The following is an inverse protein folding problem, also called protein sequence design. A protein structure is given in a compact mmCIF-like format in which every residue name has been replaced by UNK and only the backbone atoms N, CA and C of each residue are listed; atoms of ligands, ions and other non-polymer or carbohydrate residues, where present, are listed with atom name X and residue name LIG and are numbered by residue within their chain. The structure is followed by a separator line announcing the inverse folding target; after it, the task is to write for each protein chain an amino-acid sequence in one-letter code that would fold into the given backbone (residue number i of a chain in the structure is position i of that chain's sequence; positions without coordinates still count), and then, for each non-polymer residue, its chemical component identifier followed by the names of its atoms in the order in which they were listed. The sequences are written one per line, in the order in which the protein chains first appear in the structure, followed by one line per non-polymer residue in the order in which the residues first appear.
data_IF_346258526215
#
_entry.id   IF_346258526215
#
_cell.length_a   1.000
_cell.length_b   1.000
_cell.length_c   1.000
_cell.angle_alpha   90.00
_cell.angle_beta   90.00
_cell.angle_gamma   90.00
#
_symmetry.space_group_name_H-M   'P 1'
#
loop_
_entity.id
_entity.type
_entity.pdbx_description
1 polymer ?
#
# COMPACT_ATOMS: atom_id res chain seq x y z
N UNK A 1 6.50 -19.04 21.07
CA UNK A 1 6.55 -19.80 19.39
C UNK A 1 7.80 -19.52 18.67
N UNK A 2 8.54 -21.04 18.24
CA UNK A 2 9.72 -20.80 17.63
C UNK A 2 9.37 -20.24 16.51
N UNK A 3 10.56 -19.72 15.90
CA UNK A 3 10.53 -19.65 14.29
C UNK A 3 9.65 -20.20 13.49
N UNK A 4 10.12 -21.90 13.87
CA UNK A 4 9.64 -22.66 12.70
C UNK A 4 8.21 -23.21 13.13
N UNK A 5 7.32 -22.74 14.15
CA UNK A 5 5.87 -23.19 14.16
C UNK A 5 5.44 -21.67 13.69
N UNK A 6 6.23 -20.66 13.52
CA UNK A 6 5.51 -19.11 12.96
C UNK A 6 5.29 -19.44 11.59
N UNK A 7 6.43 -20.68 11.25
CA UNK A 7 6.65 -20.36 9.30
C UNK A 7 5.65 -21.72 9.28
N UNK A 8 5.35 -22.32 10.06
CA UNK A 8 4.58 -23.57 9.79
C UNK A 8 3.13 -23.21 9.70
N UNK A 9 2.53 -22.53 10.47
CA UNK A 9 1.67 -21.62 10.22
C UNK A 9 1.21 -21.42 9.41
N UNK A 10 1.98 -19.84 8.74
CA UNK A 10 1.82 -19.34 7.80
C UNK A 10 1.87 -20.02 6.35
N UNK A 11 2.54 -21.26 6.42
CA UNK A 11 2.13 -22.07 5.27
C UNK A 11 1.42 -22.96 5.19
N UNK A 12 0.75 -23.39 6.33
CA UNK A 12 -0.54 -23.82 6.01
C UNK A 12 -1.90 -23.36 6.07
N UNK A 13 -1.76 -21.91 6.69
CA UNK A 13 -3.31 -21.12 6.82
C UNK A 13 -3.20 -19.59 6.21
N UNK A 14 -2.19 -19.66 5.53
CA UNK A 14 -2.16 -18.12 4.73
C UNK A 14 -1.46 -18.20 3.33
N UNK A 15 -1.91 -17.61 2.28
CA UNK A 15 -2.11 -17.44 0.95
C UNK A 15 -1.01 -15.95 0.73
N UNK A 16 0.17 -16.48 0.67
CA UNK A 16 0.91 -15.27 0.10
C UNK A 16 0.72 -14.45 -0.71
N UNK A 17 1.01 -13.14 -0.82
CA UNK A 17 1.17 -12.48 -1.83
C UNK A 17 2.46 -12.66 -2.78
N UNK A 18 2.60 -12.10 -4.15
CA UNK A 18 4.07 -11.94 -5.03
C UNK A 18 4.85 -13.13 -4.66
N UNK A 19 4.66 -14.26 -4.24
CA UNK A 19 5.00 -15.44 -4.76
C UNK A 19 4.27 -16.74 -4.78
N UNK A 20 5.40 -17.92 -5.63
CA UNK A 20 4.33 -19.05 -5.48
C UNK A 20 4.51 -19.94 -4.22
N UNK A 21 2.91 -20.55 -3.84
CA UNK A 21 2.87 -21.00 -2.71
C UNK A 21 4.16 -21.98 -2.36
N UNK A 22 4.26 -22.94 -2.58
CA UNK A 22 5.54 -24.07 -3.22
C UNK A 22 6.68 -23.73 -2.79
N UNK A 23 7.08 -22.42 -3.13
CA UNK A 23 8.53 -21.91 -3.30
C UNK A 23 8.58 -20.48 -1.96
N UNK A 24 7.38 -20.50 -0.92
CA UNK A 24 7.51 -19.65 -0.28
C UNK A 24 8.57 -20.21 0.96
N UNK A 25 9.16 -18.99 1.36
CA UNK A 25 10.68 -19.34 1.97
C UNK A 25 10.73 -18.35 3.12
N UNK A 26 9.51 -18.01 3.80
CA UNK A 26 9.13 -16.69 4.81
C UNK A 26 9.86 -16.32 6.06
N UNK A 27 10.35 -15.36 6.40
CA UNK A 27 11.23 -14.96 7.38
C UNK A 27 10.81 -14.93 8.76
N UNK A 28 10.88 -15.45 9.88
CA UNK A 28 9.68 -15.40 11.10
C UNK A 28 10.15 -14.13 12.07
N UNK A 29 9.55 -12.91 10.96
CA UNK A 29 10.11 -11.67 11.51
C UNK A 29 9.60 -11.19 13.15
N UNK A 30 10.32 -10.57 14.47
CA UNK A 30 9.92 -10.89 15.27
C UNK A 30 10.12 -8.80 15.74
N UNK A 31 10.81 -8.12 15.03
CA UNK A 31 10.46 -6.52 14.97
C UNK A 31 11.94 -5.82 14.20
N UNK A 32 11.81 -4.60 14.43
CA UNK A 32 12.70 -3.75 13.67
C UNK A 32 12.79 -2.73 14.10
N UNK A 33 13.85 -1.88 14.01
CA UNK A 33 14.15 -0.18 14.22
C UNK A 33 15.19 0.37 13.09
N UNK A 34 14.51 1.34 12.93
CA UNK A 34 15.29 2.32 11.50
C UNK A 34 15.23 1.13 10.56
N UNK A 35 16.79 1.47 10.01
CA UNK A 35 16.90 0.32 9.02
C UNK A 35 17.39 -0.72 8.97
N UNK A 36 16.92 -1.33 10.29
CA UNK A 36 17.52 -2.51 10.17
C UNK A 36 15.71 -3.61 10.86
N UNK A 37 15.66 -4.84 10.61
CA UNK A 37 14.44 -5.67 10.95
C UNK A 37 15.24 -6.90 11.58
N UNK A 38 14.62 -7.63 12.08
CA UNK A 38 15.53 -9.52 12.90
C UNK A 38 14.21 -10.04 12.86
N UNK A 39 14.72 -11.42 12.81
CA UNK A 39 13.96 -12.40 13.21
C UNK A 39 14.33 -12.63 14.20
N UNK A 40 13.25 -13.68 15.10
CA UNK A 40 12.64 -14.27 16.40
C UNK A 40 14.18 -14.71 16.96
N UNK A 41 14.83 -15.39 16.10
CA UNK A 41 16.27 -15.94 16.79
C UNK A 41 17.40 -14.78 16.76
N UNK A 42 17.15 -13.59 16.41
CA UNK A 42 18.14 -12.10 16.74
C UNK A 42 18.98 -11.84 15.44
N UNK A 43 18.88 -12.62 14.15
CA UNK A 43 19.35 -12.29 13.16
C UNK A 43 18.78 -11.12 13.30
N UNK A 44 19.89 -10.43 12.46
CA UNK A 44 19.65 -8.86 11.82
C UNK A 44 20.21 -9.02 10.38
N UNK A 45 19.00 -8.27 9.67
CA UNK A 45 18.89 -7.72 8.19
C UNK A 45 18.80 -5.80 7.61
N UNK A 46 19.72 -5.62 6.98
CA UNK A 46 19.57 -4.07 6.60
C UNK A 46 18.86 -4.15 5.59
N UNK A 47 17.92 -3.53 5.91
CA UNK A 47 16.89 -3.21 4.76
C UNK A 47 17.05 -2.02 3.72
N UNK A 48 17.64 -2.81 2.62
CA UNK A 48 17.88 -1.60 1.58
C UNK A 48 16.87 -1.16 0.14
N UNK A 49 15.47 -2.49 0.82
CA UNK A 49 14.60 -1.95 0.04
C UNK A 49 13.49 -1.11 0.82
N UNK A 50 13.57 -0.65 2.06
CA UNK A 50 12.44 0.13 2.73
C UNK A 50 11.05 -0.85 2.79
N UNK A 51 10.84 -2.55 2.57
CA UNK A 51 10.36 -3.57 2.29
C UNK A 51 9.64 -3.32 0.94
N UNK A 52 8.57 -2.58 0.85
CA UNK A 52 8.18 -2.84 -0.43
C UNK A 52 7.83 -1.15 -0.86
N UNK A 53 9.01 -0.28 -0.52
CA UNK A 53 9.34 0.77 -1.06
C UNK A 53 8.38 2.09 0.10
N UNK A 54 8.19 1.52 1.33
CA UNK A 54 6.99 2.72 1.82
C UNK A 54 7.28 2.21 3.47
N UNK A 55 8.31 1.93 3.90
CA UNK A 55 9.35 2.36 5.13
C UNK A 55 10.43 3.49 5.25
N UNK A 56 9.92 4.48 4.56
CA UNK A 56 10.73 5.86 4.32
C UNK A 56 10.99 6.21 6.02
N UNK A 57 10.41 6.12 6.57
CA UNK A 57 10.83 6.59 8.36
C UNK A 57 11.72 5.94 9.11
N UNK A 58 11.71 4.26 8.52
CA UNK A 58 12.44 3.05 8.95
C UNK A 58 11.45 2.51 10.13
N UNK A 59 11.07 0.76 10.41
CA UNK A 59 10.97 0.03 11.48
C UNK A 59 10.88 1.18 12.06
N UNK A 60 9.31 0.64 13.01
CA UNK A 60 9.13 1.16 14.69
C UNK A 60 9.14 2.63 14.32
N UNK A 61 8.95 3.59 13.88
CA UNK A 61 9.07 4.82 14.52
C UNK A 61 8.58 5.50 15.54
N UNK A 62 9.04 6.18 16.63
CA UNK A 62 8.94 6.06 18.09
C UNK A 62 7.10 7.14 17.74
N UNK A 63 7.39 8.27 17.00
CA UNK A 63 6.17 9.36 16.91
C UNK A 63 5.09 8.58 16.28
N UNK A 64 5.46 7.89 15.21
CA UNK A 64 4.19 7.62 14.57
C UNK A 64 3.97 6.12 15.54
N UNK A 65 4.29 5.57 15.95
CA UNK A 65 3.50 4.24 17.00
C UNK A 65 2.81 5.01 18.10
N UNK A 66 3.49 6.24 18.48
CA UNK A 66 2.68 7.22 19.49
C UNK A 66 1.12 7.63 19.42
N UNK A 67 1.57 7.92 17.84
CA UNK A 67 0.28 9.36 17.67
C UNK A 67 -1.04 8.09 17.52
N UNK A 68 -0.14 6.61 16.71
CA UNK A 68 -1.47 5.84 16.64
C UNK A 68 -2.35 5.26 17.57
N UNK A 69 -1.03 5.09 18.82
CA UNK A 69 -1.72 5.14 20.48
C UNK A 69 -3.09 5.63 20.74
N UNK A 70 -2.58 6.92 20.41
CA UNK A 70 -3.27 8.19 21.13
C UNK A 70 -4.76 8.30 20.29
N UNK A 71 -4.39 8.30 18.88
CA UNK A 71 -6.24 8.10 18.54
C UNK A 71 -6.65 7.00 18.07
N UNK A 72 -6.18 5.81 18.60
CA UNK A 72 -7.08 4.46 18.67
C UNK A 72 -7.59 5.01 20.27
N UNK A 73 -6.77 5.39 20.99
CA UNK A 73 -7.58 5.71 22.48
C UNK A 73 -8.95 6.65 21.89
N UNK A 74 -8.92 7.48 21.35
CA UNK A 74 -9.89 8.52 21.27
C UNK A 74 -10.83 8.04 20.22
N UNK A 75 -10.45 7.90 18.58
CA UNK A 75 -11.08 7.11 17.98
C UNK A 75 -10.74 6.30 16.95
N UNK A 76 -11.03 4.84 16.50
CA UNK A 76 -10.12 3.91 16.23
C UNK A 76 -11.16 4.37 14.23
N UNK A 77 -12.55 4.53 14.41
CA UNK A 77 -13.50 4.14 12.84
C UNK A 77 -14.13 5.50 13.13
N UNK A 78 -14.95 6.09 11.93
CA UNK A 78 -16.20 6.70 12.14
C UNK A 78 -16.27 6.87 10.12
N UNK A 79 -17.73 6.77 9.89
CA UNK A 79 -17.90 7.39 8.43
C UNK A 79 -17.36 8.33 7.69
N UNK A 80 -16.83 7.69 6.25
CA UNK A 80 -16.36 8.82 5.53
C UNK A 80 -16.55 10.15 5.25
N UNK A 81 -17.99 10.06 5.41
CA UNK A 81 -18.76 11.64 5.41
C UNK A 81 -18.50 12.30 6.56
N UNK A 82 -18.22 11.68 7.83
CA UNK A 82 -18.01 12.82 8.77
C UNK A 82 -16.85 13.37 9.24
N UNK A 83 -16.29 14.66 9.65
CA UNK A 83 -15.07 15.34 9.67
C UNK A 83 -14.49 14.98 10.66
N UNK A 84 -13.45 14.86 11.04
CA UNK A 84 -12.25 14.76 12.05
C UNK A 84 -10.92 15.40 11.63
N UNK A 85 -10.46 15.80 12.93
CA UNK A 85 -9.39 16.74 13.29
C UNK A 85 -8.25 16.47 11.80
N UNK A 86 -7.64 14.96 12.37
CA UNK A 86 -6.73 14.44 11.61
C UNK A 86 -6.51 14.68 10.15
N UNK A 87 -8.01 14.22 10.10
CA UNK A 87 -8.65 13.82 8.34
C UNK A 87 -8.13 15.61 7.71
N UNK A 88 -8.73 16.77 8.25
CA UNK A 88 -8.45 17.62 8.12
C UNK A 88 -7.58 18.53 8.07
N UNK A 89 -6.19 18.10 9.18
CA UNK A 89 -5.08 18.44 9.45
C UNK A 89 -3.78 17.97 8.48
N UNK A 90 -4.26 16.47 7.98
CA UNK A 90 -3.71 15.52 7.29
C UNK A 90 -3.81 16.13 5.11
N UNK A 91 -5.03 16.88 5.00
CA UNK A 91 -5.32 17.69 4.46
C UNK A 91 -4.66 18.55 3.80
N UNK A 92 -4.54 19.94 5.07
CA UNK A 92 -3.84 21.18 4.82
C UNK A 92 -2.55 20.84 4.67
N UNK A 93 -1.70 19.75 5.07
CA UNK A 93 -0.68 19.47 5.16
C UNK A 93 -0.20 18.94 3.86
N UNK A 94 -1.20 18.07 3.25
CA UNK A 94 -0.68 17.25 1.96
C UNK A 94 -0.61 18.45 0.84
N UNK A 95 -2.14 19.63 1.08
CA UNK A 95 -2.05 20.89 0.25
C UNK A 95 -0.65 21.91 0.42
N UNK A 96 0.03 22.03 1.37
CA UNK A 96 1.50 22.26 1.35
C UNK A 96 2.73 22.14 0.18
N UNK A 97 2.67 20.53 0.42
CA UNK A 97 3.68 19.99 -0.43
C UNK A 97 3.44 19.99 -1.90
N UNK A 98 2.00 19.91 -2.04
CA UNK A 98 1.54 19.15 -3.43
C UNK A 98 1.62 20.83 -4.58
N UNK A 99 1.21 20.73 -5.67
CA UNK A 99 1.60 21.71 -6.92
C UNK A 99 0.13 22.84 -6.44
N UNK A 100 0.51 23.78 -6.69
CA UNK A 100 -0.20 25.16 -5.64
C UNK A 100 -2.05 25.01 -6.36
N UNK A 101 -2.31 23.92 -7.42
CA UNK A 101 -3.62 23.89 -7.99
C UNK A 101 -4.18 22.56 -7.51
N UNK A 102 -3.58 21.66 -6.66
CA UNK A 102 -4.03 20.52 -6.29
C UNK A 102 -4.18 20.34 -4.68
N UNK A 103 -5.27 21.29 -4.11
CA UNK A 103 -5.22 21.31 -3.16
C UNK A 103 -6.42 20.47 -1.79
N UNK A 104 -7.43 19.41 -2.96
CA UNK A 104 -7.91 18.43 -2.58
C UNK A 104 -7.49 17.00 -2.62
N UNK A 105 -7.51 16.47 -1.19
CA UNK A 105 -7.19 14.88 -1.19
C UNK A 105 -8.42 14.32 -1.02
N UNK A 106 -8.65 13.23 -1.96
CA UNK A 106 -9.66 12.03 -1.66
C UNK A 106 -8.10 10.39 -1.04
N UNK A 107 -8.82 10.02 0.23
CA UNK A 107 -7.63 9.26 0.72
C UNK A 107 -8.47 7.87 0.36
N UNK A 108 -7.31 6.73 0.00
CA UNK A 108 -7.86 5.58 0.06
C UNK A 108 -6.96 4.60 0.73
N UNK A 109 -6.83 3.61 1.11
CA UNK A 109 -6.01 2.53 1.84
C UNK A 109 -4.60 2.18 1.05
N UNK A 110 -4.48 2.18 -0.51
CA UNK A 110 -3.53 1.54 -1.37
C UNK A 110 -3.42 2.01 -1.92
N UNK A 111 -2.43 1.92 -3.35
CA UNK A 111 -2.30 2.60 -4.60
C UNK A 111 -3.07 2.31 -5.63
N UNK A 112 -3.88 1.14 -5.45
CA UNK A 112 -4.21 0.66 -6.45
C UNK A 112 -5.62 1.26 -6.60
N UNK A 113 -6.19 1.20 -5.35
CA UNK A 113 -7.47 2.08 -5.12
C UNK A 113 -7.31 3.65 -5.44
N UNK A 114 -6.07 4.41 -5.14
CA UNK A 114 -5.90 5.27 -5.94
C UNK A 114 -5.92 5.77 -7.16
N UNK A 115 -5.19 4.74 -7.77
CA UNK A 115 -5.68 4.78 -9.67
C UNK A 115 -6.74 4.60 -9.68
N UNK A 116 -8.01 3.74 -9.58
CA UNK A 116 -8.92 3.20 -9.63
C UNK A 116 -10.05 4.31 -9.58
N UNK A 117 -9.83 5.22 -8.31
CA UNK A 117 -10.62 6.72 -8.40
C UNK A 117 -10.03 7.77 -9.35
N UNK A 118 -8.61 8.06 -9.51
CA UNK A 118 -8.07 8.67 -10.21
C UNK A 118 -8.75 8.33 -11.60
N UNK A 119 -8.30 7.40 -12.45
CA UNK A 119 -9.57 6.64 -13.66
C UNK A 119 -10.91 7.46 -13.63
N UNK A 120 -11.46 7.34 -12.31
CA UNK A 120 -12.89 7.32 -12.38
C UNK A 120 -13.38 8.83 -12.75
N UNK A 121 -12.34 9.65 -11.74
CA UNK A 121 -12.10 11.78 -11.70
C UNK A 121 -12.27 11.77 -12.84
N UNK A 122 -11.42 11.15 -13.48
CA UNK A 122 -10.70 11.78 -15.22
C UNK A 122 -11.41 11.38 -16.05
N UNK A 123 -12.13 10.07 -16.03
CA UNK A 123 -13.54 10.55 -16.86
C UNK A 123 -14.82 10.82 -16.86
N UNK A 124 -15.06 11.12 -15.34
CA UNK A 124 -16.29 12.01 -14.60
C UNK A 124 -16.16 13.42 -15.48
N UNK A 125 -14.98 13.55 -14.84
CA UNK A 125 -14.30 15.01 -15.64
C UNK A 125 -14.78 15.43 -16.86
N UNK A 126 -13.67 14.98 -17.54
CA UNK A 126 -13.25 14.94 -19.53
C UNK A 126 -14.13 14.66 -20.08
N UNK A 127 -15.26 13.65 -19.60
CA UNK A 127 -16.37 12.83 -20.15
C UNK A 127 -15.70 11.73 -21.57
N UNK A 128 -14.42 11.50 -21.37
CA UNK A 128 -13.10 10.88 -22.34
C UNK A 128 -13.18 8.80 -21.62
N UNK A 129 -13.15 8.41 -22.96
CA UNK A 129 -12.99 6.87 -21.92
C UNK A 129 -11.63 6.53 -21.63
N UNK A 130 -11.01 6.95 -23.12
CA UNK A 130 -9.51 5.96 -23.13
C UNK A 130 -8.31 6.83 -22.17
N UNK A 131 -7.51 5.76 -21.23
CA UNK A 131 -6.66 6.24 -20.54
C UNK A 131 -5.51 5.74 -21.54
N UNK A 132 -4.29 6.20 -21.41
CA UNK A 132 -3.12 6.12 -21.85
C UNK A 132 -2.57 5.47 -20.79
N UNK A 133 -1.62 4.15 -20.96
CA UNK A 133 -0.42 3.47 -20.19
C UNK A 133 0.73 3.45 -20.75
N UNK A 134 1.50 2.76 -20.09
CA UNK A 134 3.02 2.91 -20.51
C UNK A 134 3.48 1.21 -20.35
N UNK A 135 4.30 0.44 -21.40
CA UNK A 135 4.68 -0.77 -21.47
C UNK A 135 6.28 -0.22 -19.78
N UNK A 136 5.82 -1.21 -19.24
CA UNK A 136 6.73 -1.97 -17.89
C UNK A 136 5.98 -0.87 -16.61
N UNK A 137 5.48 0.04 -16.89
CA UNK A 137 4.49 0.93 -15.89
C UNK A 137 3.71 -0.10 -14.45
N UNK A 138 3.97 0.35 -13.11
CA UNK A 138 3.14 -0.57 -12.62
C UNK A 138 2.09 0.31 -11.70
N UNK A 139 1.13 -0.16 -11.76
CA UNK A 139 -0.64 1.22 -10.99
C UNK A 139 -1.40 -0.05 -10.06
N UNK A 140 -1.06 -1.18 -9.56
CA UNK A 140 -1.71 -1.96 -9.22
C UNK A 140 -1.58 -3.59 -9.23
N UNK A 141 -2.55 -4.06 -8.47
CA UNK A 141 -3.02 -5.61 -8.31
C UNK A 141 -4.88 -5.86 -8.40
N UNK A 142 -5.37 -4.68 -8.30
CA UNK A 142 -6.76 -4.38 -8.17
C UNK A 142 -6.79 -4.94 -9.92
N UNK A 143 -8.27 -5.43 -10.57
CA UNK A 143 -8.51 -5.43 -11.69
C UNK A 143 -7.93 -3.72 -12.54
N UNK A 144 -8.66 -2.90 -11.94
CA UNK A 144 -8.98 -1.70 -13.09
C UNK A 144 -7.13 -1.24 -12.94
N UNK A 145 -6.52 -1.10 -11.87
CA UNK A 145 -4.83 -0.89 -11.47
C UNK A 145 -4.00 -1.75 -12.26
N UNK A 146 -4.39 -3.02 -12.21
CA UNK A 146 -4.04 -4.37 -13.09
C UNK A 146 -3.70 -4.02 -14.72
N UNK A 147 -4.91 -3.06 -15.29
CA UNK A 147 -5.27 -3.22 -16.59
C UNK A 147 -4.41 -1.86 -17.03
N UNK A 148 -3.94 -0.97 -15.89
CA UNK A 148 -3.12 0.38 -15.84
C UNK A 148 -1.80 -0.40 -16.26
N UNK A 149 -1.23 -1.56 -15.88
CA UNK A 149 -0.32 -1.70 -15.30
C UNK A 149 0.58 -2.38 -16.85
N UNK A 150 1.75 -1.90 -17.11
CA UNK A 150 3.12 -2.62 -18.60
C UNK A 150 3.53 -3.85 -18.30
N UNK A 151 3.33 -4.35 -17.34
CA UNK A 151 4.41 -5.42 -17.32
C UNK A 151 3.49 -7.20 -17.09
N UNK A 152 4.29 -7.87 -17.49
CA UNK A 152 3.38 -9.25 -17.71
C UNK A 152 2.95 -9.99 -16.43
N UNK A 153 2.41 -9.04 -15.39
CA UNK A 153 1.68 -9.85 -14.17
C UNK A 153 0.16 -9.92 -14.32
N UNK A 154 -0.28 -9.58 -15.99
CA UNK A 154 -1.58 -8.93 -15.95
C UNK A 154 -2.07 -10.02 -16.69
N UNK A 155 -1.29 -10.75 -17.39
CA UNK A 155 -1.25 -11.93 -18.92
C UNK A 155 -2.31 -12.99 -18.71
N UNK A 156 -2.24 -13.36 -17.08
CA UNK A 156 -2.73 -14.64 -16.78
C UNK A 156 -4.53 -14.46 -16.38
N UNK A 157 -4.70 -12.97 -16.35
CA UNK A 157 -5.68 -12.49 -15.43
C UNK A 157 -6.49 -11.98 -16.61
N UNK A 158 -6.52 -11.43 -17.73
CA UNK A 158 -6.86 -10.84 -18.64
C UNK A 158 -8.41 -11.96 -19.57
N UNK A 159 -9.55 -10.54 -19.64
CA UNK A 159 -9.43 -9.74 -19.91
C UNK A 159 -10.28 -8.78 -18.57
N UNK A 160 -9.04 -7.37 -18.97
CA UNK A 160 -8.88 -6.55 -17.46
C UNK A 160 -10.41 -5.49 -17.92
N UNK A 161 -10.59 -4.68 -17.26
CA UNK A 161 -11.33 -3.07 -17.76
C UNK A 161 -11.00 -2.59 -19.36
N UNK A 162 -12.03 -1.98 -20.04
CA UNK A 162 -11.99 -2.17 -21.28
C UNK A 162 -11.32 -0.07 -21.04
N UNK A 163 -10.84 0.10 -22.47
CA UNK A 163 -10.18 1.62 -22.50
C UNK A 163 -9.07 2.31 -21.88
N UNK A 164 -8.03 1.35 -21.58
CA UNK A 164 -6.78 1.35 -21.35
C UNK A 164 -6.06 1.24 -22.70
N UNK A 165 -5.08 2.19 -22.84
CA UNK A 165 -4.42 1.75 -24.36
C UNK A 165 -2.76 1.96 -23.88
#
# INVERSE_FOLDING_TARGET
MSGQEIVDLNRQYVFFSWTAQSATNPIPVTGGEGVYFWDVDGRRYLDFSAQLMNLNLGHQHPRVVEAIKEQADALCYVYPGMATQVKGELGRLLAEITPPNLTKTFFTLGGAEANEHAIRMARMFTGRFKIISRYRAYHGATAGAMTLSGDPRRLAVEPLIPGVI
#
